data_IF_905973213454
#
_entry.id   IF_905973213454
#
_cell.length_a   1.000
_cell.length_b   1.000
_cell.length_c   1.000
_cell.angle_alpha   90.00
_cell.angle_beta   90.00
_cell.angle_gamma   90.00
#
_symmetry.space_group_name_H-M   'P 1'
#
loop_
_entity.id
_entity.type
_entity.pdbx_description
1 polymer ?
#
# COMPACT_ATOMS: atom_id res chain seq x y z
N UNK A 1 -24.41 -7.31 18.10
CA UNK A 1 -23.03 -7.22 18.50
C UNK A 1 -22.13 -6.39 16.58
N UNK A 2 -21.29 -5.39 17.20
CA UNK A 2 -20.48 -4.44 16.10
C UNK A 2 -19.58 -5.81 15.81
N UNK A 3 -19.11 -5.90 14.31
CA UNK A 3 -17.97 -6.69 13.75
C UNK A 3 -16.54 -5.90 14.51
N UNK A 4 -16.14 -6.30 15.47
CA UNK A 4 -14.90 -5.60 16.17
C UNK A 4 -13.73 -5.24 14.62
N UNK A 5 -13.40 -6.79 14.25
CA UNK A 5 -12.47 -6.65 13.36
C UNK A 5 -12.94 -6.08 11.95
N UNK A 6 -13.56 -6.13 11.53
CA UNK A 6 -14.15 -4.98 10.35
C UNK A 6 -14.34 -3.97 10.52
N UNK A 7 -14.94 -2.84 11.88
CA UNK A 7 -15.04 -1.75 12.35
C UNK A 7 -13.13 -1.16 12.36
N UNK A 8 -12.19 -2.51 13.11
CA UNK A 8 -10.71 -2.06 13.06
C UNK A 8 -10.34 -1.51 11.75
N UNK A 9 -10.40 -2.14 10.92
CA UNK A 9 -9.67 -2.53 8.96
C UNK A 9 -10.43 -1.42 9.01
N UNK A 10 -11.72 -1.10 8.72
CA UNK A 10 -12.29 -0.03 8.25
C UNK A 10 -11.89 1.52 8.36
N UNK A 11 -11.42 1.86 9.83
CA UNK A 11 -11.10 2.74 10.55
C UNK A 11 -9.46 3.01 10.47
N UNK A 12 -8.35 1.68 10.28
CA UNK A 12 -7.44 1.91 9.92
C UNK A 12 -7.15 2.15 8.83
N UNK A 13 -7.96 1.16 7.49
CA UNK A 13 -7.73 2.22 5.93
C UNK A 13 -8.11 3.44 5.60
N UNK A 14 -9.66 3.94 6.59
CA UNK A 14 -9.87 5.45 6.57
C UNK A 14 -8.03 5.88 7.01
N UNK A 15 -7.97 5.73 7.45
CA UNK A 15 -6.67 6.30 8.18
C UNK A 15 -5.67 6.63 7.74
N UNK A 16 -5.21 5.52 6.47
CA UNK A 16 -4.18 5.01 5.75
C UNK A 16 -3.87 6.11 4.63
N UNK A 17 -5.58 5.92 3.86
CA UNK A 17 -5.69 6.75 2.89
C UNK A 17 -5.64 8.83 2.95
N UNK A 18 -6.62 8.74 4.60
CA UNK A 18 -6.06 10.31 5.04
C UNK A 18 -4.86 11.03 5.46
N UNK A 19 -4.05 9.56 5.68
CA UNK A 19 -2.76 9.83 5.92
C UNK A 19 -1.81 10.10 4.35
N UNK A 20 -1.98 9.65 3.43
CA UNK A 20 -1.53 9.51 2.02
C UNK A 20 -2.32 11.35 1.59
N UNK A 21 -3.47 11.44 1.65
CA UNK A 21 -4.09 12.84 1.63
C UNK A 21 -3.70 13.95 2.39
N UNK A 22 -2.77 13.88 3.99
CA UNK A 22 -2.04 14.30 4.78
C UNK A 22 -0.65 14.99 4.01
N UNK A 23 -0.06 14.09 3.26
CA UNK A 23 1.16 13.86 2.55
C UNK A 23 1.13 14.92 1.50
N UNK A 24 0.35 14.53 0.49
CA UNK A 24 -0.12 15.06 -0.63
C UNK A 24 -0.33 16.83 -0.22
N UNK A 25 -0.78 17.16 1.40
CA UNK A 25 -1.05 18.43 1.19
C UNK A 25 0.06 19.37 1.86
N UNK A 26 0.49 18.42 2.41
CA UNK A 26 1.98 18.66 2.95
C UNK A 26 3.34 19.45 2.02
N UNK A 27 3.12 18.50 0.69
CA UNK A 27 4.31 18.72 -0.23
C UNK A 27 3.58 19.74 -1.33
N UNK A 28 2.40 19.57 -1.37
CA UNK A 28 1.96 20.80 -2.29
C UNK A 28 1.94 22.02 -1.44
N UNK A 29 1.49 22.17 -0.03
CA UNK A 29 1.43 23.66 0.34
C UNK A 29 2.89 23.88 1.24
N UNK A 30 3.53 23.45 1.76
CA UNK A 30 5.29 23.84 2.35
C UNK A 30 5.81 23.61 1.40
N UNK A 31 6.48 22.65 0.64
CA UNK A 31 7.49 22.65 -0.61
C UNK A 31 7.33 23.23 -1.42
N UNK A 32 6.01 23.56 -2.10
CA UNK A 32 5.62 24.14 -3.48
C UNK A 32 5.89 23.32 -4.69
N UNK A 33 6.11 22.16 -4.22
CA UNK A 33 6.42 21.13 -5.27
C UNK A 33 4.99 19.74 -5.23
N UNK A 34 5.50 19.50 -6.95
CA UNK A 34 4.10 18.58 -7.87
C UNK A 34 4.28 17.64 -6.42
N UNK A 35 3.60 17.01 -6.13
CA UNK A 35 3.15 15.76 -5.56
C UNK A 35 3.02 14.67 -6.07
N UNK A 36 2.65 14.99 -7.63
CA UNK A 36 2.81 13.67 -8.85
C UNK A 36 1.60 13.33 -8.40
N UNK A 37 0.08 14.36 -8.30
CA UNK A 37 -1.23 14.10 -8.74
C UNK A 37 -1.48 14.10 -10.10
N UNK A 38 -0.66 14.30 -11.23
CA UNK A 38 -0.83 14.05 -12.48
C UNK A 38 0.34 13.72 -12.92
N UNK A 39 0.20 12.63 -13.50
CA UNK A 39 1.50 11.83 -13.82
C UNK A 39 1.87 12.27 -15.21
N UNK A 40 3.09 12.85 -15.41
CA UNK A 40 3.93 13.28 -16.65
C UNK A 40 3.61 11.53 -17.86
N UNK A 41 3.48 10.87 -17.13
CA UNK A 41 3.76 9.62 -18.39
C UNK A 41 2.29 9.25 -18.24
N UNK A 42 1.93 8.88 -20.38
CA UNK A 42 0.61 8.68 -20.61
C UNK A 42 0.52 7.27 -19.81
N UNK A 43 0.86 6.15 -19.54
CA UNK A 43 0.82 5.03 -18.92
C UNK A 43 0.35 5.05 -17.82
N UNK A 44 1.02 5.97 -16.72
CA UNK A 44 0.52 6.56 -15.36
C UNK A 44 -0.71 6.84 -15.06
N UNK A 45 -1.55 7.43 -16.34
CA UNK A 45 -2.47 8.32 -15.51
C UNK A 45 -3.68 7.29 -16.05
N UNK A 46 -3.45 6.19 -17.37
CA UNK A 46 -4.07 5.05 -17.73
C UNK A 46 -4.05 4.19 -16.17
N UNK A 47 -3.17 4.19 -15.71
CA UNK A 47 -3.38 3.59 -14.28
C UNK A 47 -3.96 4.17 -13.29
N UNK A 48 -4.26 5.52 -13.34
CA UNK A 48 -4.95 6.26 -12.13
C UNK A 48 -6.15 6.11 -12.25
N UNK A 49 -7.02 6.29 -14.12
CA UNK A 49 -8.36 5.38 -13.86
C UNK A 49 -8.34 4.32 -13.47
N UNK A 50 -7.92 3.27 -12.97
CA UNK A 50 -8.59 2.38 -12.27
C UNK A 50 -8.19 2.01 -10.82
N UNK A 51 -6.98 2.97 -10.50
CA UNK A 51 -6.28 2.83 -9.33
C UNK A 51 -7.38 4.09 -7.75
N UNK A 52 -7.61 4.82 -8.81
CA UNK A 52 -8.77 6.25 -7.82
C UNK A 52 -9.83 5.37 -8.08
N UNK A 53 -10.89 4.65 -8.57
CA UNK A 53 -12.42 3.96 -8.12
C UNK A 53 -11.88 2.51 -7.54
N UNK A 54 -10.86 2.26 -7.52
CA UNK A 54 -9.97 1.03 -6.47
C UNK A 54 -9.98 1.51 -5.01
N UNK A 55 -9.50 2.50 -4.60
CA UNK A 55 -8.56 3.04 -3.72
C UNK A 55 -10.23 3.35 -2.99
N UNK A 56 -10.91 3.89 -3.54
CA UNK A 56 -12.56 4.76 -2.98
C UNK A 56 -13.09 3.04 -2.40
N UNK A 57 -13.24 2.23 -3.49
CA UNK A 57 -14.29 1.48 -2.92
C UNK A 57 -12.93 0.08 -1.98
N UNK A 58 -12.12 0.50 -2.17
CA UNK A 58 -11.22 -0.21 -0.87
C UNK A 58 -11.57 0.57 0.51
N UNK A 59 -11.63 2.16 0.44
CA UNK A 59 -12.34 2.57 1.85
C UNK A 59 -13.68 2.39 2.00
N UNK A 60 -14.65 2.61 0.84
CA UNK A 60 -16.14 2.19 0.80
C UNK A 60 -16.38 0.73 1.65
N UNK A 61 -16.05 -0.25 0.72
CA UNK A 61 -16.35 -1.26 0.86
C UNK A 61 -16.65 -2.17 2.63
N UNK A 62 -15.35 -1.80 3.57
CA UNK A 62 -15.53 -2.21 5.11
C UNK A 62 -16.56 -1.41 5.70
N UNK A 63 -16.71 -0.22 5.52
CA UNK A 63 -17.69 0.61 5.96
C UNK A 63 -19.09 0.10 5.70
N UNK A 64 -19.49 0.12 3.95
CA UNK A 64 -20.56 -0.23 3.71
C UNK A 64 -21.17 -2.07 3.82
N UNK A 65 -20.10 -2.65 4.69
CA UNK A 65 -20.30 -3.67 5.00
C UNK A 65 -20.77 -4.08 6.57
N UNK A 66 -20.28 -2.93 7.58
CA UNK A 66 -20.72 -2.97 8.68
C UNK A 66 -22.30 -1.79 8.78
N UNK A 67 -22.72 -1.58 7.79
CA UNK A 67 -24.47 -0.44 7.61
C UNK A 67 -25.57 -1.58 6.97
N UNK A 68 -24.81 -2.46 6.25
CA UNK A 68 -25.58 -2.83 5.08
C UNK A 68 -25.72 -4.77 5.27
N UNK A 69 -26.87 -5.09 4.89
CA UNK A 69 -27.43 -6.66 5.21
C UNK A 69 -27.07 -7.44 4.11
N UNK A 70 -26.57 -6.76 2.76
CA UNK A 70 -26.37 -7.62 2.19
C UNK A 70 -25.63 -8.27 1.65
N UNK A 71 -25.70 -9.84 1.14
CA UNK A 71 -25.20 -10.99 1.42
C UNK A 71 -23.87 -10.94 0.87
N UNK A 72 -23.74 -10.48 -0.53
CA UNK A 72 -22.04 -10.16 -1.16
C UNK A 72 -21.59 -9.50 -0.79
N UNK A 73 -21.85 -8.44 0.04
CA UNK A 73 -20.92 -7.20 0.83
C UNK A 73 -20.84 -7.63 2.58
N UNK A 74 -21.79 -8.63 2.96
CA UNK A 74 -21.46 -8.91 4.60
C UNK A 74 -20.40 -10.07 4.85
N UNK A 75 -19.79 -9.71 5.75
CA UNK A 75 -19.18 -11.01 6.50
C UNK A 75 -19.74 -12.00 6.35
N UNK A 76 -18.83 -13.25 5.52
CA UNK A 76 -20.25 -14.74 5.45
C UNK A 76 -20.40 -15.30 7.30
N UNK A 77 -21.22 -15.91 6.96
CA UNK A 77 -21.61 -16.78 8.61
C UNK A 77 -20.35 -17.40 9.03
N UNK A 78 -19.47 -18.35 8.14
CA UNK A 78 -18.45 -18.93 8.53
C UNK A 78 -17.19 -18.14 8.90
N UNK A 79 -16.91 -16.43 9.05
CA UNK A 79 -15.95 -16.17 9.23
C UNK A 79 -16.22 -15.71 10.40
N UNK A 80 -17.49 -15.59 10.86
CA UNK A 80 -17.76 -14.66 11.75
C UNK A 80 -17.30 -15.07 13.42
N UNK A 81 -17.04 -17.04 13.52
CA UNK A 81 -16.74 -17.43 15.12
C UNK A 81 -15.50 -18.60 14.79
N UNK A 82 -14.97 -19.04 15.83
CA UNK A 82 -14.05 -19.60 16.13
C UNK A 82 -12.47 -19.36 15.68
N UNK A 83 -11.80 -20.32 14.69
CA UNK A 83 -10.74 -20.04 14.13
C UNK A 83 -11.00 -18.90 13.23
N UNK A 84 -11.78 -19.15 11.97
CA UNK A 84 -11.76 -17.90 11.24
C UNK A 84 -11.61 -16.16 12.03
N UNK A 85 -12.83 -16.45 13.05
CA UNK A 85 -12.45 -14.97 13.79
C UNK A 85 -11.35 -14.63 14.17
N UNK A 86 -10.57 -15.45 14.86
CA UNK A 86 -9.32 -15.26 15.48
C UNK A 86 -8.08 -14.86 14.17
N UNK A 87 -8.31 -15.55 13.12
CA UNK A 87 -7.58 -14.82 11.96
C UNK A 87 -7.59 -13.16 11.46
N UNK A 88 -9.22 -13.13 11.80
CA UNK A 88 -9.72 -11.94 11.52
C UNK A 88 -9.12 -10.72 12.20
N UNK A 89 -9.35 -11.32 13.67
CA UNK A 89 -8.59 -10.41 14.34
C UNK A 89 -6.96 -10.18 14.46
N UNK A 90 -6.30 -11.16 14.18
CA UNK A 90 -4.55 -11.04 14.10
C UNK A 90 -4.79 -10.19 12.48
N UNK A 91 -5.17 -10.37 11.27
CA UNK A 91 -5.40 -9.66 10.43
C UNK A 91 -5.73 -7.98 10.90
N UNK A 92 -6.88 -7.80 11.47
CA UNK A 92 -6.85 -6.65 11.77
C UNK A 92 -5.72 -5.89 12.56
N UNK A 93 -5.22 -6.37 13.56
CA UNK A 93 -4.09 -5.96 14.58
C UNK A 93 -2.44 -6.10 13.55
N UNK A 94 -2.31 -7.10 12.34
CA UNK A 94 -1.58 -6.83 11.67
C UNK A 94 -1.56 -5.67 10.05
N UNK A 95 -2.57 -5.65 10.10
CA UNK A 95 -3.28 -4.26 9.27
C UNK A 95 -2.93 -2.59 10.05
N UNK A 96 -3.09 -2.65 11.27
CA UNK A 96 -2.53 -1.12 12.47
C UNK A 96 -1.31 -1.26 12.20
N UNK A 97 -0.33 -2.52 12.22
CA UNK A 97 1.41 -2.21 12.16
C UNK A 97 1.50 -2.31 10.91
N UNK A 98 0.96 -2.43 9.85
CA UNK A 98 1.05 -1.89 8.12
C UNK A 98 0.72 -0.70 8.59
N UNK A 99 -0.40 -0.31 8.67
CA UNK A 99 -0.02 1.37 8.78
C UNK A 99 0.97 2.52 9.63
N UNK A 100 1.29 1.49 10.71
CA UNK A 100 2.50 2.46 11.78
C UNK A 100 3.96 2.44 10.56
N UNK A 101 4.23 1.37 10.12
CA UNK A 101 5.01 0.63 9.43
C UNK A 101 5.23 1.78 8.16
N UNK A 102 4.59 2.26 7.62
CA UNK A 102 3.95 2.78 6.13
C UNK A 102 4.20 4.61 6.81
N UNK A 103 3.91 4.85 8.12
CA UNK A 103 3.98 6.00 8.66
C UNK A 103 5.25 6.18 8.58
N UNK A 104 6.51 5.30 9.39
CA UNK A 104 6.82 5.19 9.15
C UNK A 104 8.44 5.71 8.07
N UNK A 105 7.89 5.04 7.01
CA UNK A 105 8.34 5.26 5.80
C UNK A 105 7.90 6.50 5.49
N UNK A 106 7.15 7.41 5.33
CA UNK A 106 6.58 8.37 5.22
C UNK A 106 7.58 9.56 5.50
N UNK A 107 8.05 9.62 6.99
CA UNK A 107 8.95 10.46 8.17
C UNK A 107 10.15 10.31 7.60
N UNK A 108 10.43 9.11 6.99
CA UNK A 108 11.78 8.72 6.43
C UNK A 108 12.25 9.65 5.35
N UNK A 109 11.08 9.14 4.46
CA UNK A 109 11.46 9.79 2.88
C UNK A 109 11.01 11.35 3.30
N UNK A 110 10.18 11.96 3.98
CA UNK A 110 10.11 13.14 4.29
C UNK A 110 9.63 14.10 2.93
N UNK A 111 10.44 15.08 2.40
CA UNK A 111 10.37 15.54 1.64
C UNK A 111 10.63 15.23 0.06
N UNK A 112 10.85 14.10 0.06
CA UNK A 112 11.18 13.52 -0.99
C UNK A 112 10.19 12.58 -1.46
N UNK A 113 8.96 12.63 -0.33
CA UNK A 113 7.72 11.66 -0.90
C UNK A 113 6.66 12.76 -1.94
N UNK A 114 6.34 11.32 -2.99
CA UNK A 114 5.79 11.57 -3.78
C UNK A 114 4.46 10.52 -4.56
N UNK A 115 3.74 10.41 -5.19
CA UNK A 115 3.03 9.51 -5.29
C UNK A 115 3.12 8.72 -7.16
N UNK A 116 4.37 9.94 -8.10
CA UNK A 116 4.28 9.29 -9.20
C UNK A 116 5.77 9.14 -9.48
N UNK A 117 6.28 8.43 -10.42
CA UNK A 117 7.65 8.15 -11.48
C UNK A 117 7.73 9.91 -11.57
N UNK A 118 8.46 10.70 -11.35
CA UNK A 118 9.04 12.02 -11.91
C UNK A 118 9.94 11.53 -12.21
N UNK A 119 10.53 12.64 -13.28
CA UNK A 119 11.52 12.82 -13.96
C UNK A 119 12.86 14.13 -13.46
N UNK A 120 12.41 14.30 -11.93
CA UNK A 120 13.23 15.04 -11.49
C UNK A 120 14.09 13.69 -10.42
N UNK A 121 15.90 14.12 -10.79
CA UNK A 121 16.57 13.24 -9.83
C UNK A 121 16.40 13.44 -8.31
N UNK A 122 16.05 12.49 -7.66
CA UNK A 122 15.88 12.44 -6.34
C UNK A 122 17.20 11.64 -5.59
N UNK A 123 17.99 11.82 -4.24
CA UNK A 123 19.03 10.77 -4.16
C UNK A 123 17.72 9.86 -3.70
N UNK A 124 18.79 8.26 -3.84
CA UNK A 124 18.78 6.97 -3.19
C UNK A 124 18.09 6.72 -2.10
N UNK A 125 16.91 6.82 -1.92
CA UNK A 125 16.94 6.35 -0.05
C UNK A 125 17.12 4.78 -0.23
N UNK A 126 18.10 4.54 1.08
CA UNK A 126 18.23 3.17 1.04
C UNK A 126 18.39 2.63 2.50
N UNK A 127 18.24 3.22 3.52
CA UNK A 127 18.27 3.28 5.12
C UNK A 127 16.88 2.69 5.50
N UNK A 128 17.31 2.68 7.05
CA UNK A 128 15.98 2.59 7.55
C UNK A 128 15.19 1.04 6.64
N UNK A 129 13.94 1.28 6.85
CA UNK A 129 12.73 0.15 6.02
C UNK A 129 13.59 0.04 4.86
N UNK A 130 13.64 0.81 3.43
CA UNK A 130 14.63 0.69 2.26
C UNK A 130 15.73 0.11 2.28
N UNK A 131 16.52 -0.34 3.66
CA UNK A 131 17.87 -1.13 3.24
C UNK A 131 17.87 -2.80 3.17
N UNK A 132 16.38 -3.11 3.53
CA UNK A 132 16.22 -4.61 3.14
C UNK A 132 14.95 -4.58 2.17
N UNK A 133 13.78 -3.70 1.72
CA UNK A 133 13.00 -3.72 0.90
C UNK A 133 13.12 -2.43 0.05
N UNK A 134 12.98 -2.32 -1.48
CA UNK A 134 13.20 -1.55 -2.09
C UNK A 134 11.97 -0.72 -1.94
N UNK A 135 10.53 -1.23 -2.14
CA UNK A 135 8.86 -0.69 -1.75
C UNK A 135 8.67 -1.15 -0.80
N UNK A 136 8.79 -0.38 0.29
CA UNK A 136 8.41 -0.78 1.18
C UNK A 136 6.84 -0.30 1.57
N UNK A 137 7.04 0.78 1.23
CA UNK A 137 5.29 1.03 1.17
C UNK A 137 4.41 0.14 0.66
N UNK A 138 4.77 0.09 -0.75
CA UNK A 138 3.96 -0.94 -1.68
C UNK A 138 3.68 -2.30 -0.50
N UNK A 139 5.09 -2.76 -0.49
CA UNK A 139 4.77 -4.35 0.63
C UNK A 139 3.86 -3.91 1.85
N UNK A 140 3.74 -3.26 2.14
CA UNK A 140 2.61 -3.00 3.99
C UNK A 140 1.42 -2.06 3.41
N UNK A 141 1.07 -1.82 1.97
CA UNK A 141 -0.07 -1.72 1.01
C UNK A 141 -0.81 -2.39 0.83
N UNK A 142 0.25 -3.70 0.28
CA UNK A 142 -0.13 -5.01 -0.32
C UNK A 142 -0.95 -5.69 1.02
N UNK A 143 0.19 -6.00 1.86
CA UNK A 143 -0.46 -6.72 3.03
C UNK A 143 -1.67 -5.95 3.88
N UNK A 144 -1.50 -4.62 4.32
CA UNK A 144 -3.17 -4.18 4.87
C UNK A 144 -4.03 -4.61 3.52
N UNK A 145 -4.17 -4.70 2.19
CA UNK A 145 -5.19 -4.70 1.45
C UNK A 145 -5.48 -6.29 1.58
N UNK A 146 -4.46 -7.15 1.70
CA UNK A 146 -4.69 -8.87 1.92
C UNK A 146 -5.46 -8.96 3.38
N UNK A 147 -4.97 -7.99 4.83
CA UNK A 147 -5.40 -7.59 5.58
C UNK A 147 -7.15 -7.80 5.79
N UNK A 148 -7.10 -6.51 5.18
CA UNK A 148 -8.76 -6.23 4.66
C UNK A 148 -9.54 -7.17 3.94
N UNK A 149 -8.60 -7.97 2.93
CA UNK A 149 -9.39 -8.72 2.62
C UNK A 149 -10.04 -10.19 3.47
N UNK A 150 -8.56 -10.79 4.40
CA UNK A 150 -9.00 -11.82 5.44
C UNK A 150 -10.27 -10.71 6.35
N UNK A 151 -10.11 -10.21 6.65
CA UNK A 151 -11.30 -9.18 7.45
C UNK A 151 -12.94 -9.29 7.14
N UNK A 152 -12.82 -8.81 5.52
CA UNK A 152 -14.25 -8.76 4.69
C UNK A 152 -13.54 -9.62 3.63
N UNK A 153 -13.81 -11.38 4.09
CA UNK A 153 -13.25 -11.94 2.48
C UNK A 153 -15.10 -12.14 1.73
N UNK A 154 -15.11 -10.86 1.13
CA UNK A 154 -16.58 -10.63 0.00
C UNK A 154 -15.94 -10.66 -1.11
N UNK A 155 -16.50 -11.22 -1.77
CA UNK A 155 -16.14 -11.42 -3.55
C UNK A 155 -15.54 -9.70 -3.94
N UNK A 156 -16.17 -8.64 -4.25
CA UNK A 156 -15.56 -7.42 -4.69
C UNK A 156 -14.41 -7.03 -3.87
N UNK A 157 -14.08 -7.43 -2.09
CA UNK A 157 -12.89 -7.21 -1.79
C UNK A 157 -12.00 -7.99 -2.26
N UNK A 158 -12.06 -9.03 -2.77
CA UNK A 158 -10.94 -10.09 -3.23
C UNK A 158 -10.78 -9.50 -4.61
N UNK A 159 -11.88 -8.95 -5.65
CA UNK A 159 -11.26 -8.61 -6.97
C UNK A 159 -10.25 -7.36 -6.87
N UNK A 160 -10.76 -6.31 -5.87
CA UNK A 160 -10.10 -5.36 -5.23
C UNK A 160 -8.53 -5.35 -5.22
N UNK A 161 -8.25 -6.69 -4.55
CA UNK A 161 -7.22 -6.83 -3.52
C UNK A 161 -6.31 -7.25 -4.65
N UNK A 162 -6.51 -8.38 -5.58
CA UNK A 162 -5.80 -9.01 -6.72
C UNK A 162 -5.42 -7.68 -7.70
N UNK A 163 -6.18 -6.96 -7.88
CA UNK A 163 -6.39 -5.80 -8.94
C UNK A 163 -4.94 -4.51 -8.27
N UNK A 164 -5.41 -4.38 -6.59
CA UNK A 164 -4.65 -3.78 -6.00
C UNK A 164 -3.07 -4.15 -6.23
N UNK A 165 -2.84 -5.52 -5.41
CA UNK A 165 -1.89 -6.80 -5.74
C UNK A 165 -0.83 -6.43 -7.17
N UNK A 166 -1.77 -6.40 -8.45
CA UNK A 166 -1.26 -6.34 -9.43
C UNK A 166 -0.70 -4.84 -10.01
N UNK A 167 -1.63 -3.95 -9.60
CA UNK A 167 -0.95 -2.28 -10.06
C UNK A 167 0.41 -2.01 -8.86
N UNK A 168 0.93 -2.12 -7.89
CA UNK A 168 1.51 -2.32 -6.78
C UNK A 168 2.74 -2.73 -7.09
N UNK A 169 2.51 -4.28 -8.26
CA UNK A 169 3.79 -4.95 -8.60
C UNK A 169 4.04 -4.24 -10.53
N UNK A 170 3.27 -3.48 -11.38
CA UNK A 170 3.42 -2.76 -12.33
C UNK A 170 3.83 -1.38 -11.77
N UNK A 171 3.24 -0.68 -10.40
CA UNK A 171 4.04 0.39 -10.35
C UNK A 171 5.59 0.38 -10.06
N UNK A 172 5.92 -0.63 -8.69
CA UNK A 172 7.06 -1.22 -8.73
C UNK A 172 8.28 -1.40 -9.85
N UNK A 173 7.89 -2.23 -10.83
CA UNK A 173 8.50 -2.21 -12.23
C UNK A 173 8.92 -0.91 -12.69
N UNK A 174 8.08 0.16 -13.16
CA UNK A 174 8.33 1.11 -13.54
C UNK A 174 8.91 2.31 -12.87
N UNK A 175 8.89 2.39 -11.47
CA UNK A 175 9.76 3.01 -10.37
C UNK A 175 11.26 2.27 -11.04
N UNK A 176 11.53 1.05 -10.81
CA UNK A 176 12.44 0.61 -10.54
C UNK A 176 13.36 0.86 -12.12
N UNK A 177 12.28 0.48 -12.76
CA UNK A 177 13.38 0.72 -14.65
C UNK A 177 13.91 2.64 -14.20
N UNK A 178 13.13 3.35 -14.04
CA UNK A 178 13.32 4.77 -13.85
C UNK A 178 14.49 4.91 -12.81
N UNK A 179 14.24 4.69 -11.86
CA UNK A 179 15.79 4.51 -11.39
C UNK A 179 16.74 4.42 -11.86
N UNK A 180 17.29 3.00 -12.33
CA UNK A 180 18.14 2.59 -13.02
C UNK A 180 18.36 3.01 -14.10
N UNK A 181 17.23 3.77 -14.72
CA UNK A 181 17.87 4.96 -15.35
C UNK A 181 18.65 6.01 -14.94
N UNK A 182 18.02 6.60 -14.10
CA UNK A 182 18.99 7.74 -13.55
C UNK A 182 20.10 7.54 -12.59
N UNK A 183 20.37 6.71 -12.10
CA UNK A 183 21.15 6.17 -10.95
C UNK A 183 21.98 4.99 -11.23
N UNK A 184 21.95 4.35 -12.50
CA UNK A 184 22.95 3.77 -12.92
C UNK A 184 23.35 1.98 -12.18
N UNK A 185 24.53 2.12 -12.39
CA UNK A 185 25.73 0.93 -11.26
C UNK A 185 25.16 1.24 -9.69
N UNK A 186 24.51 2.47 -9.33
CA UNK A 186 24.29 2.52 -7.83
C UNK A 186 23.47 2.10 -7.38
N UNK A 187 21.90 2.17 -8.30
CA UNK A 187 20.98 1.28 -8.18
C UNK A 187 21.25 0.34 -8.45
N UNK A 188 21.39 -0.42 -9.73
CA UNK A 188 21.82 -1.80 -9.56
C UNK A 188 22.92 -2.63 -8.21
N UNK A 189 23.37 -2.32 -7.70
CA UNK A 189 24.08 -2.45 -6.36
C UNK A 189 23.21 -2.89 -5.10
N UNK A 190 22.28 -1.95 -5.29
CA UNK A 190 21.42 -1.28 -4.19
C UNK A 190 20.10 -2.42 -4.36
N UNK A 191 19.93 -2.85 -5.22
CA UNK A 191 18.90 -4.10 -5.57
C UNK A 191 19.46 -5.03 -6.15
N UNK A 192 20.55 -5.76 -6.18
CA UNK A 192 21.64 -7.08 -6.11
C UNK A 192 21.23 -7.13 -4.56
N UNK A 193 21.18 -6.29 -3.39
CA UNK A 193 21.31 -6.47 -1.42
C UNK A 193 19.95 -6.47 -1.41
N UNK A 194 19.07 -6.30 -1.80
CA UNK A 194 17.49 -5.74 -1.58
C UNK A 194 15.95 -6.61 -1.80
N UNK A 195 15.57 -7.05 -1.57
CA UNK A 195 14.20 -6.96 -2.10
C UNK A 195 13.08 -6.13 -2.68
N UNK A 196 12.28 -6.60 -3.86
CA UNK A 196 11.01 -5.80 -3.65
C UNK A 196 10.33 -5.54 -3.11
N UNK A 197 9.30 -6.19 -2.44
CA UNK A 197 8.37 -6.43 -1.49
C UNK A 197 8.63 -7.30 -0.20
N UNK A 198 9.65 -8.15 -0.11
CA UNK A 198 10.54 -9.00 1.05
C UNK A 198 11.29 -9.17 1.00
N UNK A 199 11.98 -8.89 2.20
CA UNK A 199 13.31 -8.77 2.29
C UNK A 199 14.13 -10.39 1.48
N UNK A 200 15.56 -9.26 0.76
CA UNK A 200 16.02 -11.04 -0.05
C UNK A 200 16.53 -11.80 1.09
N UNK A 201 16.53 -13.01 1.49
CA UNK A 201 17.16 -13.93 2.05
C UNK A 201 18.71 -14.16 1.39
N UNK A 202 19.46 -13.54 1.94
CA UNK A 202 21.14 -13.52 1.38
C UNK A 202 21.08 -14.77 2.32
N UNK A 203 21.42 -15.77 1.19
CA UNK A 203 22.09 -16.84 1.46
C UNK A 203 23.38 -16.92 2.10
N UNK A 204 24.32 -16.67 3.25
CA UNK A 204 25.55 -16.06 3.18
C UNK A 204 26.26 -17.41 2.44
N UNK A 205 27.03 -16.64 1.33
CA UNK A 205 27.75 -17.22 0.34
C UNK A 205 28.97 -17.66 1.66
N UNK A 206 29.83 -18.96 1.41
CA UNK A 206 30.92 -18.90 2.19
C UNK A 206 32.00 -17.99 1.97
#
# INVERSE_FOLDING_TARGET
MSDLPLLVVAITVSLYWTGVGAMIVRVRRHLRKDAGLVPEQARERMMWLVWVPLVASWIALPWLATSHAEPWLAVPPWARDGLPFAVRVAAALVGIACLLATARCWKRMGDDWRMDVSSRSTALITDGPFRRIRHPIYAFSILLMICTAVVLPTPPMIAIAVLHVTLMHVKARNEEAHLASVHGAEYAQYAARTGRFVPRLTTRGP
#
